data_IF_440330414017
#
_entry.id   IF_440330414017
#
_cell.length_a   1.000
_cell.length_b   1.000
_cell.length_c   1.000
_cell.angle_alpha   90.00
_cell.angle_beta   90.00
_cell.angle_gamma   90.00
#
_symmetry.space_group_name_H-M   'P 1'
#
loop_
_entity.id
_entity.type
_entity.pdbx_description
1 polymer ?
#
# COMPACT_ATOMS: atom_id res chain seq x y z
N UNK A 1 -55.78 -7.72 13.02
CA UNK A 1 -56.43 -8.72 13.51
C UNK A 1 -55.93 -9.60 13.29
N UNK A 2 -55.36 -10.81 14.36
CA UNK A 2 -54.65 -12.23 15.05
C UNK A 2 -53.61 -12.35 13.92
N UNK A 3 -52.18 -13.03 15.02
CA UNK A 3 -52.34 -13.64 15.69
C UNK A 3 -50.82 -13.85 16.32
N UNK A 4 -49.90 -13.47 17.70
CA UNK A 4 -49.95 -14.30 18.49
C UNK A 4 -48.57 -15.21 18.86
N UNK A 5 -47.58 -14.61 19.32
CA UNK A 5 -46.69 -15.22 20.11
C UNK A 5 -46.68 -16.68 20.69
N UNK A 6 -45.99 -17.83 21.00
CA UNK A 6 -45.96 -19.08 21.41
C UNK A 6 -44.47 -19.56 21.90
N UNK A 7 -43.98 -18.98 23.11
CA UNK A 7 -43.64 -19.78 24.71
C UNK A 7 -42.02 -20.78 23.97
N UNK A 8 -41.26 -20.40 24.39
CA UNK A 8 -40.54 -21.86 24.61
C UNK A 8 -40.06 -21.33 26.10
N UNK A 9 -39.96 -22.11 27.28
CA UNK A 9 -38.99 -22.00 28.90
C UNK A 9 -38.28 -23.32 29.38
N UNK A 10 -37.25 -23.65 29.88
CA UNK A 10 -37.26 -24.97 30.52
C UNK A 10 -35.75 -25.42 29.56
N UNK A 11 -35.23 -25.76 30.67
CA UNK A 11 -34.75 -25.59 31.95
C UNK A 11 -33.22 -26.50 31.86
N UNK A 12 -31.88 -25.75 32.57
CA UNK A 12 -30.87 -26.61 33.10
C UNK A 12 -29.93 -25.93 34.82
N UNK A 13 -30.10 -27.14 35.81
CA UNK A 13 -29.88 -26.22 36.83
C UNK A 13 -28.60 -26.62 37.13
N UNK A 14 -27.95 -25.32 38.03
CA UNK A 14 -27.44 -25.49 39.44
C UNK A 14 -26.18 -26.75 39.20
N UNK A 15 -25.01 -26.35 39.47
CA UNK A 15 -23.91 -26.59 40.80
C UNK A 15 -22.70 -25.30 40.90
N UNK A 16 -23.28 -24.67 42.43
CA UNK A 16 -22.77 -23.78 42.99
C UNK A 16 -21.43 -24.90 43.62
N UNK A 17 -20.60 -23.77 43.41
CA UNK A 17 -19.28 -24.83 45.15
C UNK A 17 -18.83 -23.02 45.65
N UNK A 18 -19.50 -22.90 46.86
CA UNK A 18 -18.66 -21.96 47.64
C UNK A 18 -17.43 -22.10 48.26
N UNK A 19 -16.93 -21.61 48.44
CA UNK A 19 -15.46 -21.47 48.99
C UNK A 19 -15.02 -20.15 50.00
N UNK A 20 -15.58 -19.69 51.41
CA UNK A 20 -15.23 -18.44 51.85
C UNK A 20 -13.81 -18.78 52.25
N UNK A 21 -13.35 -17.95 52.19
CA UNK A 21 -11.74 -18.20 52.87
C UNK A 21 -10.78 -16.17 53.30
N UNK A 22 -10.89 -16.07 54.68
CA UNK A 22 -10.80 -14.89 54.98
C UNK A 22 -9.77 -13.92 54.51
N UNK A 23 -10.27 -12.40 54.78
CA UNK A 23 -8.96 -11.37 55.11
C UNK A 23 -7.82 -11.67 55.74
N UNK A 24 -6.56 -11.63 55.17
CA UNK A 24 -5.26 -11.32 55.77
C UNK A 24 -4.52 -10.22 55.01
N UNK A 25 -4.54 -8.65 55.79
CA UNK A 25 -3.78 -7.76 55.80
C UNK A 25 -2.01 -8.13 55.79
N UNK A 26 -1.15 -8.70 55.12
CA UNK A 26 0.15 -7.98 55.48
C UNK A 26 0.99 -7.04 54.27
N UNK A 27 1.22 -5.98 54.94
CA UNK A 27 2.14 -5.02 54.07
C UNK A 27 3.14 -5.91 53.99
N UNK A 28 3.45 -5.42 52.72
CA UNK A 28 5.23 -5.57 52.35
C UNK A 28 5.47 -4.97 50.98
N UNK A 29 6.31 -3.50 51.13
CA UNK A 29 7.22 -2.79 50.37
C UNK A 29 7.27 -3.34 48.83
N UNK A 30 7.25 -1.89 48.23
CA UNK A 30 7.43 -1.08 47.18
C UNK A 30 8.92 -1.75 46.64
N UNK A 31 8.98 -2.40 45.36
CA UNK A 31 10.22 -2.85 45.38
C UNK A 31 10.91 -2.17 44.32
N UNK A 32 11.72 -1.36 44.05
CA UNK A 32 12.24 -0.41 42.44
C UNK A 32 11.75 -1.04 41.47
N UNK A 33 11.64 -0.52 40.87
CA UNK A 33 11.45 -0.74 39.17
C UNK A 33 12.49 -0.91 38.88
N UNK A 34 13.14 -2.08 38.25
CA UNK A 34 14.29 -2.49 37.21
C UNK A 34 13.75 -2.01 36.24
N UNK A 35 14.97 -1.71 35.11
CA UNK A 35 15.19 -1.44 33.64
C UNK A 35 14.20 -2.02 32.74
N UNK A 36 12.80 -1.25 32.44
CA UNK A 36 11.97 -1.87 31.57
C UNK A 36 12.86 -2.05 30.30
N UNK A 37 13.24 -3.79 30.23
CA UNK A 37 13.93 -4.03 28.75
C UNK A 37 12.64 -3.54 27.55
N UNK A 38 13.62 -3.17 26.37
CA UNK A 38 12.98 -2.85 25.34
C UNK A 38 12.90 -3.74 24.33
N UNK A 39 11.42 -4.43 24.83
CA UNK A 39 11.23 -5.59 23.88
C UNK A 39 11.02 -5.18 22.30
N UNK A 40 12.11 -5.48 21.52
CA UNK A 40 11.97 -5.88 19.90
C UNK A 40 10.69 -5.89 19.97
N UNK A 41 9.80 -5.22 19.08
CA UNK A 41 8.52 -5.63 18.29
C UNK A 41 8.06 -6.79 18.23
N UNK A 42 7.41 -7.50 18.74
CA UNK A 42 7.16 -9.11 18.07
C UNK A 42 6.77 -9.03 16.30
N UNK A 43 7.53 -10.18 15.67
CA UNK A 43 7.30 -9.71 14.09
C UNK A 43 5.70 -9.88 14.06
N UNK A 44 4.45 -10.04 15.16
CA UNK A 44 3.04 -10.10 14.71
C UNK A 44 2.91 -8.53 14.61
N UNK A 45 3.98 -8.10 15.61
CA UNK A 45 3.30 -6.55 15.65
C UNK A 45 3.82 -5.31 14.41
N UNK A 46 4.56 -5.98 13.73
CA UNK A 46 5.09 -5.23 12.61
C UNK A 46 3.86 -4.68 12.02
N UNK A 47 4.06 -3.32 11.75
CA UNK A 47 3.44 -2.46 10.15
C UNK A 47 3.62 -3.29 8.81
N UNK A 48 2.24 -3.39 7.95
CA UNK A 48 2.35 -3.59 6.45
C UNK A 48 2.05 -2.44 6.01
N UNK A 49 3.06 -2.51 4.66
CA UNK A 49 2.70 -1.73 3.45
C UNK A 49 2.58 -2.39 2.28
N UNK A 50 1.77 -2.06 1.66
CA UNK A 50 1.49 -2.69 0.12
C UNK A 50 1.44 -1.22 -0.86
N UNK A 51 2.06 -1.56 -1.45
CA UNK A 51 2.52 -0.60 -2.26
C UNK A 51 1.82 -1.25 -3.91
N UNK A 52 0.95 -0.54 -4.52
CA UNK A 52 0.32 -0.66 -6.05
C UNK A 52 1.07 0.32 -6.52
N UNK A 53 1.48 -0.30 -8.09
CA UNK A 53 1.71 0.62 -9.12
C UNK A 53 0.55 -0.15 -10.24
N UNK A 54 0.08 1.33 -11.01
CA UNK A 54 -0.69 1.07 -11.76
C UNK A 54 -0.43 1.75 -13.05
N UNK A 55 0.43 0.60 -14.07
CA UNK A 55 1.26 1.07 -14.65
C UNK A 55 0.81 1.75 -15.91
N UNK A 56 1.40 3.13 -16.24
CA UNK A 56 1.19 3.76 -17.17
C UNK A 56 -0.27 4.69 -17.10
N UNK A 57 -0.77 4.88 -15.88
CA UNK A 57 -2.21 5.64 -15.94
C UNK A 57 -1.48 7.00 -16.15
N UNK A 58 -2.24 7.78 -17.09
CA UNK A 58 -2.51 9.08 -16.77
C UNK A 58 -3.38 10.16 -15.53
N UNK A 59 -2.43 11.42 -15.58
CA UNK A 59 -2.92 11.90 -14.16
C UNK A 59 -4.66 12.39 -14.95
N UNK A 60 -4.69 12.43 -15.85
CA UNK A 60 -5.84 13.02 -16.76
C UNK A 60 -7.24 12.27 -16.29
N UNK A 61 -6.76 11.04 -16.45
CA UNK A 61 -7.65 9.91 -16.74
C UNK A 61 -7.95 9.49 -15.30
N UNK A 62 -7.34 9.79 -14.01
CA UNK A 62 -7.35 9.38 -12.97
C UNK A 62 -7.90 10.47 -11.66
N UNK A 63 -7.26 11.00 -11.10
CA UNK A 63 -7.21 11.75 -9.94
C UNK A 63 -7.37 13.56 -10.79
N UNK A 64 -6.83 13.29 -11.56
CA UNK A 64 -7.10 14.76 -12.25
C UNK A 64 -7.95 14.69 -13.45
N UNK A 65 -9.00 13.63 -13.72
CA UNK A 65 -10.08 13.93 -14.36
C UNK A 65 -11.63 14.77 -13.58
N UNK A 66 -11.80 15.75 -13.71
CA UNK A 66 -12.52 16.70 -13.26
C UNK A 66 -14.19 15.97 -12.40
N UNK A 67 -14.00 14.79 -13.37
CA UNK A 67 -15.72 13.82 -13.29
C UNK A 67 -15.19 12.66 -12.19
N UNK A 68 -13.85 12.36 -12.20
CA UNK A 68 -13.69 10.87 -11.85
C UNK A 68 -14.28 9.94 -11.87
N UNK A 69 -14.40 9.64 -13.63
CA UNK A 69 -15.35 8.60 -13.58
C UNK A 69 -15.16 7.35 -14.02
N UNK A 70 -13.54 7.74 -13.97
CA UNK A 70 -12.96 6.33 -14.56
C UNK A 70 -12.57 5.72 -13.07
N UNK A 71 -12.60 6.30 -12.30
CA UNK A 71 -12.30 5.82 -11.01
C UNK A 71 -12.65 5.70 -10.01
N UNK A 72 -14.16 5.29 -10.35
CA UNK A 72 -15.54 5.52 -8.56
C UNK A 72 -15.25 4.81 -7.61
N UNK A 73 -14.54 3.89 -7.57
CA UNK A 73 -13.78 2.92 -6.19
C UNK A 73 -13.34 3.99 -5.99
N UNK A 74 -12.10 4.11 -6.19
CA UNK A 74 -10.83 5.23 -5.91
C UNK A 74 -11.51 6.26 -5.10
N UNK A 75 -12.26 6.95 -5.86
CA UNK A 75 -13.22 8.48 -5.57
C UNK A 75 -14.01 8.32 -4.56
N UNK A 76 -15.13 7.47 -4.85
CA UNK A 76 -16.76 7.21 -3.99
C UNK A 76 -16.20 6.95 -2.97
N UNK A 77 -15.46 5.49 -3.10
CA UNK A 77 -15.75 4.85 -1.74
C UNK A 77 -14.43 4.96 -0.61
N UNK A 78 -13.53 4.96 -1.34
CA UNK A 78 -12.01 5.39 -0.82
C UNK A 78 -11.66 6.11 -0.24
N UNK A 79 -11.70 7.30 -1.19
CA UNK A 79 -10.91 8.49 -1.00
C UNK A 79 -10.97 9.31 0.44
N UNK A 80 -12.29 9.28 0.97
CA UNK A 80 -12.80 9.69 2.29
C UNK A 80 -12.14 8.96 3.23
N UNK A 81 -11.08 7.88 3.39
CA UNK A 81 -10.59 7.38 4.22
C UNK A 81 -8.83 7.33 4.31
N UNK A 82 -8.51 8.01 3.30
CA UNK A 82 -6.96 8.40 2.83
C UNK A 82 -6.93 9.76 2.23
N UNK A 83 -5.71 9.86 1.90
CA UNK A 83 -4.53 11.11 1.72
C UNK A 83 -4.52 11.22 0.08
N UNK A 84 -4.94 12.08 -0.68
CA UNK A 84 -4.39 12.23 -1.88
C UNK A 84 -2.90 13.38 -2.19
N UNK A 85 -2.40 13.19 -3.00
CA UNK A 85 -1.25 14.13 -3.26
C UNK A 85 -1.41 14.68 -4.93
N UNK A 86 -1.71 15.63 -4.54
CA UNK A 86 -1.93 15.99 -5.87
C UNK A 86 -1.28 16.62 -6.74
N UNK A 87 0.07 16.61 -6.17
CA UNK A 87 1.25 17.10 -6.79
C UNK A 87 2.54 16.38 -6.83
N UNK A 88 2.56 15.34 -7.43
CA UNK A 88 3.34 13.79 -7.21
C UNK A 88 3.81 13.54 -8.35
N UNK A 89 5.33 13.82 -8.44
CA UNK A 89 6.07 13.52 -10.18
C UNK A 89 7.37 12.04 -10.03
N UNK A 90 6.96 11.67 -11.63
CA UNK A 90 8.32 10.76 -12.11
C UNK A 90 9.34 12.36 -12.58
N UNK A 91 10.12 12.63 -11.71
CA UNK A 91 11.43 13.51 -12.20
C UNK A 91 12.74 13.07 -13.08
N UNK A 92 12.58 11.46 -13.31
CA UNK A 92 13.32 10.59 -13.70
C UNK A 92 12.99 9.58 -15.21
N UNK A 93 13.43 8.54 -15.70
CA UNK A 93 12.92 8.22 -17.02
C UNK A 93 11.62 8.07 -16.91
N UNK A 94 10.87 8.34 -17.36
CA UNK A 94 9.28 7.85 -17.57
C UNK A 94 8.94 6.29 -18.56
N UNK A 95 9.62 5.21 -18.20
CA UNK A 95 9.33 4.31 -18.51
C UNK A 95 9.66 3.35 -17.42
N UNK A 96 8.67 1.80 -17.71
CA UNK A 96 8.46 0.79 -16.88
C UNK A 96 9.37 0.73 -15.84
N UNK A 97 10.68 0.14 -16.19
CA UNK A 97 11.94 -0.33 -15.70
C UNK A 97 12.25 0.98 -14.44
N UNK A 98 12.71 1.88 -15.07
CA UNK A 98 13.23 2.70 -14.57
C UNK A 98 12.45 3.91 -13.39
N UNK A 99 10.94 3.43 -13.74
CA UNK A 99 9.97 4.44 -13.09
C UNK A 99 9.62 3.26 -11.63
N UNK A 100 9.39 2.03 -11.45
CA UNK A 100 9.17 0.81 -10.62
C UNK A 100 10.74 0.98 -9.85
N UNK A 101 12.22 1.44 -10.43
CA UNK A 101 13.42 0.82 -9.70
C UNK A 101 13.37 2.20 -8.88
N UNK A 102 12.90 3.37 -9.49
CA UNK A 102 13.49 4.59 -8.75
C UNK A 102 12.37 4.79 -7.42
N UNK A 103 11.32 3.98 -7.79
CA UNK A 103 10.15 4.09 -6.22
C UNK A 103 10.59 3.46 -5.52
N UNK A 104 11.62 2.19 -5.86
CA UNK A 104 11.67 0.96 -5.43
C UNK A 104 12.82 1.60 -4.28
N UNK A 105 13.80 2.24 -4.71
CA UNK A 105 15.28 2.25 -4.09
C UNK A 105 14.84 3.82 -3.74
N UNK A 106 14.42 4.47 -3.88
CA UNK A 106 14.22 6.00 -3.48
C UNK A 106 15.21 6.68 -4.48
N UNK A 107 15.58 6.30 -5.22
CA UNK A 107 17.01 7.23 -5.99
C UNK A 107 16.26 7.16 -7.33
N UNK A 108 16.67 7.88 -8.19
CA UNK A 108 16.48 7.68 -9.94
C UNK A 108 17.40 6.83 -10.53
N UNK A 109 16.78 6.22 -11.17
CA UNK A 109 17.53 4.86 -11.85
C UNK A 109 17.17 5.21 -13.35
N UNK A 110 18.48 5.02 -13.58
CA UNK A 110 18.94 5.30 -15.03
C UNK A 110 19.25 4.12 -15.46
N UNK A 111 17.87 2.96 -16.11
CA UNK A 111 18.40 1.93 -16.50
C UNK A 111 17.78 1.38 -17.59
N UNK A 112 17.86 0.12 -18.13
CA UNK A 112 17.48 -0.04 -19.66
C UNK A 112 16.07 -0.76 -19.21
N UNK A 113 15.22 -0.20 -20.07
CA UNK A 113 13.79 -0.59 -19.93
C UNK A 113 13.33 -1.84 -20.60
N UNK A 114 13.90 -2.83 -20.15
CA UNK A 114 14.38 -4.31 -21.08
C UNK A 114 14.13 -5.27 -19.90
N UNK A 115 14.67 -5.19 -18.63
CA UNK A 115 15.02 -6.02 -17.71
C UNK A 115 16.20 -6.36 -17.32
N UNK A 116 17.29 -6.03 -18.27
CA UNK A 116 18.39 -6.47 -18.75
C UNK A 116 19.43 -6.05 -17.50
N UNK A 117 18.55 -4.98 -17.05
CA UNK A 117 19.65 -4.03 -15.47
C UNK A 117 18.92 -3.85 -14.65
N UNK A 118 19.72 -4.22 -13.36
CA UNK A 118 18.52 -3.89 -11.91
C UNK A 118 19.72 -2.44 -11.27
N UNK A 119 18.55 -2.33 -10.40
CA UNK A 119 18.95 -1.01 -10.04
C UNK A 119 20.81 -1.14 -8.85
N UNK A 120 20.95 0.10 -9.34
CA UNK A 120 22.29 0.09 -8.25
C UNK A 120 22.14 0.44 -6.97
N UNK A 121 21.16 0.93 -6.40
CA UNK A 121 20.84 1.45 -5.13
C UNK A 121 19.96 0.42 -4.47
N UNK A 122 20.07 0.14 -3.38
CA UNK A 122 19.09 -0.53 -2.09
C UNK A 122 17.97 -0.66 -2.23
N UNK A 123 16.68 -1.31 -2.94
CA UNK A 123 15.15 -1.46 -2.50
C UNK A 123 14.72 -1.81 -1.68
N UNK A 124 13.80 -0.84 -1.09
CA UNK A 124 13.21 -0.68 0.46
C UNK A 124 13.13 -2.52 1.40
N UNK A 125 12.88 -3.68 0.10
CA UNK A 125 12.85 -4.56 0.86
C UNK A 125 14.71 -5.23 1.05
N UNK A 126 15.30 -4.68 0.58
CA UNK A 126 16.85 -5.04 0.83
C UNK A 126 17.16 -3.96 2.47
N UNK A 127 16.71 -2.89 2.53
CA UNK A 127 16.80 -2.27 3.41
C UNK A 127 15.94 -3.08 5.03
N UNK A 128 14.78 -2.96 4.50
CA UNK A 128 13.85 -3.94 5.62
C UNK A 128 14.25 -4.95 5.73
N UNK A 129 14.16 -5.86 4.77
CA UNK A 129 15.23 -7.72 5.68
C UNK A 129 16.58 -7.45 6.12
N UNK A 130 17.54 -6.53 5.51
CA UNK A 130 18.70 -6.15 6.17
C UNK A 130 18.55 -5.99 7.68
N UNK A 131 17.77 -4.91 8.04
CA UNK A 131 18.04 -4.11 9.17
C UNK A 131 17.21 -5.21 10.10
N UNK A 132 16.20 -5.87 10.11
CA UNK A 132 15.03 -6.41 10.94
C UNK A 132 15.82 -7.66 10.85
N UNK A 133 16.48 -8.27 10.34
CA UNK A 133 17.03 -9.71 9.97
C UNK A 133 15.68 -10.60 9.96
N UNK A 134 15.06 -10.06 9.25
CA UNK A 134 13.92 -10.93 8.76
C UNK A 134 13.93 -11.75 7.63
N UNK A 135 13.15 -13.30 7.34
CA UNK A 135 13.14 -13.67 6.18
C UNK A 135 12.80 -13.45 5.20
N UNK A 136 12.94 -13.78 3.78
CA UNK A 136 12.01 -13.89 2.10
C UNK A 136 10.82 -13.64 2.25
N UNK A 137 10.59 -14.45 3.25
CA UNK A 137 8.66 -14.96 3.03
C UNK A 137 7.58 -13.83 3.53
N UNK A 138 8.39 -13.05 4.29
CA UNK A 138 7.66 -11.45 4.16
C UNK A 138 7.48 -10.39 3.24
N UNK A 139 8.62 -10.90 2.21
CA UNK A 139 8.35 -9.99 1.44
C UNK A 139 7.88 -10.14 -0.32
N UNK A 140 7.09 -9.59 -1.03
CA UNK A 140 7.08 -9.87 -2.30
C UNK A 140 6.81 -8.84 -3.36
N UNK A 141 7.19 -8.99 -4.62
CA UNK A 141 7.32 -8.63 -5.61
C UNK A 141 6.03 -9.41 -6.74
N UNK A 142 5.04 -8.87 -6.60
CA UNK A 142 3.93 -9.46 -7.16
C UNK A 142 3.61 -8.75 -9.02
N UNK A 143 4.05 -9.03 -10.00
CA UNK A 143 4.57 -8.02 -11.08
C UNK A 143 3.53 -8.69 -12.65
N UNK A 144 2.73 -7.86 -12.85
CA UNK A 144 2.12 -8.14 -14.55
C UNK A 144 3.36 -8.66 -15.50
N UNK A 145 4.19 -8.08 -15.90
CA UNK A 145 5.65 -7.67 -16.29
C UNK A 145 6.56 -8.85 -16.02
N UNK A 146 7.42 -9.71 -16.58
CA UNK A 146 8.48 -10.33 -16.03
C UNK A 146 9.56 -9.49 -15.68
N UNK A 147 9.93 -8.25 -16.99
CA UNK A 147 11.06 -7.60 -16.77
C UNK A 147 11.15 -6.50 -15.71
N UNK A 148 10.18 -6.63 -14.62
CA UNK A 148 9.93 -6.15 -13.74
C UNK A 148 10.25 -7.03 -12.11
N UNK A 149 10.86 -8.02 -12.29
CA UNK A 149 11.81 -9.10 -11.35
C UNK A 149 12.83 -8.00 -10.83
N UNK A 150 13.29 -7.17 -11.47
CA UNK A 150 14.77 -6.53 -11.06
C UNK A 150 14.19 -5.11 -9.89
N UNK A 151 12.82 -5.20 -9.30
CA UNK A 151 12.54 -4.21 -8.27
C UNK A 151 12.78 -5.55 -6.62
N UNK A 152 13.23 -6.90 -7.12
CA UNK A 152 13.15 -7.61 -5.80
C UNK A 152 14.60 -6.99 -5.27
N UNK A 153 15.62 -6.94 -5.91
CA UNK A 153 16.72 -6.49 -5.32
C UNK A 153 17.95 -6.13 -6.26
N UNK A 154 18.65 -4.52 -5.65
CA UNK A 154 19.69 -4.34 -6.44
C UNK A 154 21.61 -5.26 -6.70
N UNK A 155 22.21 -4.45 -7.57
CA UNK A 155 23.27 -4.30 -7.68
C UNK A 155 24.39 -3.65 -6.56
N UNK A 156 23.82 -3.85 -5.21
CA UNK A 156 24.76 -2.61 -4.80
C UNK A 156 25.65 -3.87 -3.88
N UNK A 157 26.80 -3.14 -3.67
CA UNK A 157 27.72 -3.94 -2.68
C UNK A 157 27.14 -4.01 -0.92
N UNK A 158 27.52 -5.10 -0.48
CA UNK A 158 26.83 -4.95 0.59
C UNK A 158 25.34 -5.01 0.99
N UNK A 159 24.57 -5.48 -0.26
CA UNK A 159 23.05 -5.70 -0.24
C UNK A 159 23.14 -6.79 -1.61
N UNK A 160 22.08 -6.75 -1.98
CA UNK A 160 21.65 -7.73 -3.21
C UNK A 160 20.76 -8.97 -3.03
N UNK A 161 20.95 -9.55 -3.73
CA UNK A 161 20.06 -10.90 -3.91
C UNK A 161 19.30 -11.83 -2.46
N UNK A 162 20.49 -11.84 -1.39
CA UNK A 162 20.42 -12.36 -0.41
C UNK A 162 19.03 -11.49 0.31
N UNK A 163 19.05 -10.20 0.66
CA UNK A 163 18.26 -9.30 1.40
C UNK A 163 17.11 -9.04 0.05
N UNK A 164 16.98 -9.87 -1.13
CA UNK A 164 15.72 -9.44 -1.72
C UNK A 164 14.41 -9.50 -1.51
N UNK A 165 13.27 -9.27 -2.27
CA UNK A 165 11.99 -9.77 -2.16
C UNK A 165 11.93 -11.59 -3.11
N UNK A 166 10.90 -12.17 -2.39
CA UNK A 166 10.06 -13.11 -3.12
C UNK A 166 9.74 -12.36 -4.91
N UNK A 167 9.55 -13.06 -5.47
CA UNK A 167 9.00 -12.49 -6.51
C UNK A 167 7.77 -13.63 -7.25
N UNK A 168 7.08 -13.27 -7.99
CA UNK A 168 6.14 -13.91 -8.73
C UNK A 168 5.63 -12.99 -10.38
N UNK A 169 6.06 -13.18 -11.29
CA UNK A 169 5.99 -12.37 -12.33
C UNK A 169 5.48 -12.59 -13.78
N UNK A 170 5.05 -12.37 -14.55
CA UNK A 170 4.66 -12.22 -16.09
C UNK A 170 3.29 -12.73 -16.01
N UNK A 171 2.48 -12.25 -15.16
CA UNK A 171 0.89 -12.74 -15.28
C UNK A 171 0.51 -12.04 -16.64
N UNK A 172 -0.65 -12.59 -16.92
CA UNK A 172 -1.16 -12.33 -18.45
C UNK A 172 -2.44 -11.42 -18.11
N UNK A 173 -2.95 -10.61 -17.31
CA UNK A 173 -3.71 -9.93 -17.03
C UNK A 173 -3.39 -9.27 -15.23
N UNK A 174 -4.27 -8.20 -15.16
CA UNK A 174 -4.37 -7.78 -13.80
C UNK A 174 -4.81 -8.42 -13.15
N UNK A 175 -6.08 -8.89 -13.59
CA UNK A 175 -6.73 -10.02 -12.58
C UNK A 175 -5.91 -11.49 -12.50
N UNK A 176 -5.02 -12.05 -13.28
CA UNK A 176 -3.80 -12.73 -12.72
C UNK A 176 -3.16 -12.26 -11.48
N UNK A 177 -2.70 -11.65 -11.98
CA UNK A 177 -1.34 -10.22 -10.76
C UNK A 177 -2.52 -10.27 -9.74
N UNK A 178 -3.79 -9.80 -9.45
CA UNK A 178 -4.49 -9.53 -8.69
C UNK A 178 -4.61 -10.97 -7.71
N UNK A 179 -4.87 -12.39 -8.44
CA UNK A 179 -5.57 -13.37 -7.37
C UNK A 179 -4.06 -14.06 -6.86
N UNK A 180 -2.97 -13.88 -8.04
CA UNK A 180 -1.57 -14.30 -7.16
C UNK A 180 -1.33 -13.10 -6.20
N UNK A 181 -1.71 -12.34 -6.25
CA UNK A 181 -1.46 -11.03 -4.80
C UNK A 181 -2.13 -11.99 -3.44
N UNK A 182 -3.40 -12.01 -3.67
CA UNK A 182 -4.20 -12.58 -2.31
C UNK A 182 -3.61 -13.76 -1.80
N UNK A 183 -3.61 -15.01 -3.11
CA UNK A 183 -3.21 -15.61 -2.54
C UNK A 183 -1.47 -15.89 -1.62
N UNK A 184 -0.85 -15.27 -2.22
CA UNK A 184 0.38 -14.66 -1.65
C UNK A 184 -0.11 -13.53 0.25
N UNK A 185 -0.91 -12.89 -0.05
CA UNK A 185 -1.70 -12.23 1.43
C UNK A 185 -2.24 -13.19 2.43
N UNK A 186 -2.52 -14.33 1.63
CA UNK A 186 -3.36 -15.44 2.64
C UNK A 186 -2.65 -16.26 3.11
N UNK A 187 -1.48 -16.99 2.30
CA UNK A 187 -0.92 -17.92 2.26
C UNK A 187 0.39 -17.52 3.05
N UNK A 188 1.28 -16.37 3.03
CA UNK A 188 2.57 -16.03 3.51
C UNK A 188 2.32 -15.10 4.37
N UNK A 189 1.24 -14.28 4.40
CA UNK A 189 0.99 -12.84 5.32
C UNK A 189 2.28 -12.07 5.58
N UNK A 190 2.53 -11.72 4.41
CA UNK A 190 3.93 -10.68 4.14
C UNK A 190 3.42 -9.25 4.63
N UNK A 191 5.01 -8.53 4.88
CA UNK A 191 4.73 -7.30 5.66
C UNK A 191 5.05 -6.25 4.82
N UNK A 192 5.29 -6.38 3.40
CA UNK A 192 5.42 -5.86 3.07
C UNK A 192 5.98 -6.12 1.06
N UNK A 193 5.07 -5.67 0.35
CA UNK A 193 5.02 -6.14 -0.84
C UNK A 193 5.17 -4.95 -2.09
N UNK A 194 5.00 -4.81 -3.23
CA UNK A 194 5.52 -4.55 -4.46
C UNK A 194 4.34 -5.13 -5.09
N UNK A 195 3.26 -4.41 -5.64
CA UNK A 195 2.19 -5.03 -6.95
C UNK A 195 2.33 -4.22 -7.96
N UNK A 196 2.23 -4.52 -9.21
CA UNK A 196 2.43 -3.92 -10.76
C UNK A 196 0.97 -4.90 -11.00
N UNK A 197 0.15 -3.55 -11.48
CA UNK A 197 -0.61 -4.01 -12.29
C UNK A 197 -0.57 -3.03 -13.76
N UNK A 198 -0.37 -4.05 -14.88
CA UNK A 198 -0.04 -4.08 -16.31
C UNK A 198 -0.79 -3.12 -17.11
N UNK A 199 -2.10 -3.78 -17.19
CA UNK A 199 -3.12 -3.77 -18.35
C UNK A 199 -2.66 -2.26 -18.74
N UNK A 200 -3.39 -1.48 -17.68
CA UNK A 200 -3.37 0.29 -18.56
C UNK A 200 -2.77 -0.05 -19.49
N UNK A 201 -1.12 0.38 -19.13
CA UNK A 201 -0.13 0.33 -20.22
C UNK A 201 0.04 -0.50 -21.26
N UNK A 202 -0.35 -1.90 -21.27
CA UNK A 202 -0.46 -2.56 -22.30
C UNK A 202 -1.62 -2.20 -23.43
N UNK A 203 -2.79 -1.88 -22.74
CA UNK A 203 -3.76 -0.97 -23.19
C UNK A 203 -3.64 0.16 -23.81
N UNK A 204 -3.18 1.05 -23.40
CA UNK A 204 -2.30 2.52 -23.75
C UNK A 204 -1.58 2.05 -25.03
N UNK A 205 -0.64 1.53 -24.59
CA UNK A 205 0.30 0.99 -26.36
C UNK A 205 -1.10 0.40 -27.38
N UNK A 206 -1.85 -0.01 -27.03
CA UNK A 206 -2.59 -0.84 -28.69
C UNK A 206 -3.18 0.62 -29.18
N UNK A 207 -3.50 1.50 -28.71
CA UNK A 207 -3.83 2.95 -29.35
C UNK A 207 -5.55 3.17 -29.47
N UNK A 208 -6.15 1.64 -28.41
CA UNK A 208 -7.42 1.87 -28.41
C UNK A 208 -7.92 2.34 -27.30
N UNK A 209 -9.24 3.39 -27.77
CA UNK A 209 -9.28 4.32 -26.03
C UNK A 209 -10.21 4.16 -25.08
N UNK A 210 -11.15 2.92 -25.74
CA UNK A 210 -12.10 2.29 -24.42
C UNK A 210 -11.02 1.62 -24.15
N UNK A 211 -10.42 0.65 -24.66
CA UNK A 211 -9.68 -0.42 -23.97
C UNK A 211 -8.75 0.24 -22.96
N UNK A 212 -8.39 0.95 -22.53
CA UNK A 212 -7.09 1.63 -22.05
C UNK A 212 -7.94 2.69 -20.87
N UNK A 213 -9.49 2.95 -21.03
CA UNK A 213 -10.65 3.17 -19.83
C UNK A 213 -10.93 2.77 -19.40
N UNK A 214 -11.45 0.99 -20.00
CA UNK A 214 -11.78 -0.16 -19.42
C UNK A 214 -10.46 -0.53 -18.35
N UNK A 215 -9.24 -0.56 -18.73
CA UNK A 215 -8.46 -1.16 -17.74
C UNK A 215 -8.07 -0.63 -16.68
N UNK A 216 -8.10 1.40 -16.84
CA UNK A 216 -8.17 2.31 -15.72
C UNK A 216 -9.23 1.85 -14.51
N UNK A 217 -10.38 1.40 -15.08
CA UNK A 217 -11.77 1.20 -13.66
C UNK A 217 -11.39 -0.40 -13.87
N UNK A 218 -10.84 -1.08 -14.38
CA UNK A 218 -10.47 -2.66 -13.93
C UNK A 218 -9.48 -2.73 -12.41
N UNK A 219 -8.67 -1.57 -12.97
CA UNK A 219 -8.04 -1.47 -12.05
C UNK A 219 -8.25 -0.73 -10.52
N UNK A 220 -8.92 0.29 -10.84
CA UNK A 220 -9.67 0.93 -9.66
C UNK A 220 -10.39 -0.13 -9.22
N UNK A 221 -11.16 -0.59 -9.82
CA UNK A 221 -12.06 -2.20 -8.64
C UNK A 221 -10.86 -2.83 -8.44
N UNK A 222 -9.91 -3.26 -8.65
CA UNK A 222 -9.09 -4.15 -8.17
C UNK A 222 -8.45 -3.66 -6.56
N UNK A 223 -8.01 -2.47 -7.13
CA UNK A 223 -7.71 -1.84 -5.88
C UNK A 223 -8.93 -1.62 -4.31
N UNK A 224 -9.99 -1.48 -4.60
CA UNK A 224 -11.01 -1.05 -4.02
C UNK A 224 -11.05 -3.28 -3.55
N UNK A 225 -11.33 -3.97 -4.54
CA UNK A 225 -11.31 -5.12 -3.73
C UNK A 225 -10.25 -5.59 -2.55
N UNK A 226 -8.91 -5.20 -3.08
CA UNK A 226 -7.46 -5.44 -2.54
C UNK A 226 -7.76 -5.11 -0.90
N UNK A 227 -8.33 -3.25 -0.94
CA UNK A 227 -8.37 -2.68 0.64
C UNK A 227 -9.53 -3.46 1.25
N UNK A 228 -10.87 -3.65 0.62
CA UNK A 228 -11.69 -4.80 1.44
C UNK A 228 -11.27 -6.08 2.12
N UNK A 229 -10.24 -6.84 0.94
CA UNK A 229 -9.61 -7.66 1.32
C UNK A 229 -8.61 -7.68 2.84
N UNK A 230 -7.93 -7.07 2.92
CA UNK A 230 -7.18 -6.36 3.70
C UNK A 230 -7.80 -5.96 5.35
N UNK A 231 -8.94 -5.07 5.03
CA UNK A 231 -9.83 -4.51 6.07
C UNK A 231 -10.71 -6.00 6.80
N UNK A 232 -10.98 -6.74 6.31
CA UNK A 232 -11.59 -7.85 6.09
C UNK A 232 -10.91 -9.01 7.30
N UNK A 233 -9.31 -9.01 6.90
CA UNK A 233 -8.84 -9.81 7.36
C UNK A 233 -7.77 -9.37 8.86
N UNK A 234 -8.21 -10.23 9.64
CA UNK A 234 -7.52 -9.37 10.96
C UNK A 234 -6.77 -9.69 11.14
N UNK A 235 -5.26 -10.35 10.32
CA UNK A 235 -3.87 -10.27 9.83
C UNK A 235 -3.64 -8.46 9.79
N UNK A 236 -4.36 -8.04 8.71
CA UNK A 236 -4.45 -6.83 8.05
C UNK A 236 -4.98 -5.84 8.38
N UNK A 237 -5.89 -5.80 8.76
CA UNK A 237 -6.99 -4.48 9.62
C UNK A 237 -6.15 -4.08 10.83
N UNK A 238 -6.32 -2.46 10.27
CA UNK A 238 -5.67 -1.68 11.49
C UNK A 238 -4.36 -1.45 11.75
N UNK A 239 -3.44 -2.30 10.89
CA UNK A 239 -2.06 -2.36 10.86
C UNK A 239 -1.55 -2.41 9.69
N UNK A 240 -2.15 -2.25 8.37
CA UNK A 240 -1.84 -2.21 7.07
C UNK A 240 -2.15 -0.74 6.46
N UNK A 241 -0.97 -0.04 5.47
CA UNK A 241 -0.91 0.75 4.72
C UNK A 241 -0.93 0.24 3.24
N UNK A 242 -1.80 1.18 2.56
CA UNK A 242 -1.77 1.09 1.09
C UNK A 242 -1.38 2.36 0.72
N UNK A 243 -0.73 2.15 -0.43
CA UNK A 243 0.13 3.63 -1.15
C UNK A 243 -0.15 2.83 -2.99
N UNK A 244 -1.14 3.80 -3.49
CA UNK A 244 -1.28 3.82 -4.61
C UNK A 244 -0.47 4.41 -5.67
N UNK A 245 0.22 4.30 -6.71
CA UNK A 245 0.69 5.38 -7.66
C UNK A 245 1.10 4.93 -8.88
N UNK A 246 1.86 5.33 -9.51
CA UNK A 246 2.20 5.51 -10.77
C UNK A 246 3.73 4.83 -10.81
N UNK A 247 4.64 4.20 -12.15
CA UNK A 247 5.64 4.53 -12.49
C UNK A 247 5.66 5.39 -13.22
N UNK A 248 4.81 5.91 -14.28
CA UNK A 248 4.86 7.33 -15.08
C UNK A 248 3.88 7.43 -15.55
N UNK A 249 3.19 8.02 -16.12
CA UNK A 249 1.92 8.40 -17.00
C UNK A 249 2.08 7.94 -18.61
N UNK A 250 1.67 9.13 -19.47
CA UNK A 250 1.53 8.77 -20.66
C UNK A 250 1.64 10.07 -21.30
N UNK A 251 2.36 10.57 -22.57
CA UNK A 251 2.02 11.68 -23.38
C UNK A 251 0.50 12.12 -23.33
N UNK A 252 0.63 13.92 -23.21
CA UNK A 252 -0.66 14.09 -23.15
C UNK A 252 -0.60 14.72 -24.90
N UNK A 253 -2.00 15.35 -25.03
CA UNK A 253 -2.64 15.06 -26.02
C UNK A 253 -1.62 16.05 -27.40
N UNK A 254 -0.84 17.33 -26.47
CA UNK A 254 0.03 17.80 -27.68
C UNK A 254 1.58 16.76 -28.00
N UNK A 255 2.04 15.96 -26.88
CA UNK A 255 2.99 14.72 -27.57
C UNK A 255 2.46 13.41 -27.96
N UNK A 256 1.29 13.23 -28.50
CA UNK A 256 0.77 12.53 -29.31
C UNK A 256 -0.18 11.20 -29.06
N UNK A 257 -0.66 11.94 -27.28
CA UNK A 257 -1.37 11.26 -26.66
C UNK A 257 -1.63 10.19 -26.08
N UNK A 258 -2.57 9.06 -25.06
CA UNK A 258 -1.91 7.97 -24.35
C UNK A 258 -1.22 6.65 -24.82
N UNK A 259 -1.05 7.06 -26.27
CA UNK A 259 -0.21 5.71 -26.88
C UNK A 259 1.27 5.53 -26.35
N UNK A 260 1.54 6.63 -26.09
CA UNK A 260 3.24 6.99 -25.98
C UNK A 260 3.54 7.20 -24.21
N UNK A 261 4.97 7.22 -24.64
CA UNK A 261 5.39 7.35 -22.88
C UNK A 261 6.82 7.55 -22.97
N UNK A 262 7.78 8.48 -22.26
CA UNK A 262 9.18 7.96 -22.35
C UNK A 262 9.65 9.15 -22.16
N UNK A 263 9.20 10.64 -22.41
CA UNK A 263 9.55 11.73 -22.52
C UNK A 263 9.38 12.36 -21.37
N UNK A 264 9.92 14.19 -21.55
CA UNK A 264 9.99 14.96 -20.08
C UNK A 264 8.25 15.83 -20.25
N UNK A 265 6.88 14.76 -21.07
CA UNK A 265 6.13 16.02 -21.03
C UNK A 265 4.87 15.82 -19.65
N UNK A 266 4.05 16.57 -19.59
CA UNK A 266 3.89 17.06 -18.02
C UNK A 266 2.66 15.23 -17.88
N UNK A 267 2.18 15.10 -18.95
CA UNK A 267 1.24 14.15 -19.07
C UNK A 267 2.05 12.41 -18.53
N UNK A 268 3.64 12.14 -19.14
CA UNK A 268 4.50 11.17 -18.65
C UNK A 268 4.58 11.05 -17.10
N UNK A 269 5.10 12.68 -16.69
CA UNK A 269 5.96 13.15 -15.56
C UNK A 269 4.57 13.45 -14.22
N UNK A 270 3.53 13.25 -14.63
CA UNK A 270 2.44 13.93 -13.08
C UNK A 270 1.83 12.31 -12.94
N UNK A 271 1.47 12.20 -12.20
CA UNK A 271 1.83 11.12 -12.00
C UNK A 271 0.75 10.70 -10.14
N UNK A 272 -0.14 9.67 -10.35
CA UNK A 272 -1.02 10.12 -9.14
C UNK A 272 -0.33 9.18 -7.83
N UNK A 273 -0.93 9.84 -6.96
CA UNK A 273 -0.40 9.27 -5.17
C UNK A 273 -1.87 9.44 -4.64
N UNK A 274 -1.89 7.93 -3.85
CA UNK A 274 -3.21 7.88 -3.19
C UNK A 274 -2.83 6.45 -1.83
N UNK A 275 -3.16 7.63 -0.68
CA UNK A 275 -2.54 6.47 0.73
C UNK A 275 -3.49 6.31 1.83
N UNK A 276 -3.53 5.16 1.79
CA UNK A 276 -4.83 4.67 3.14
C UNK A 276 -3.89 4.03 3.93
N UNK A 277 -4.19 4.01 5.65
CA UNK A 277 -4.08 3.51 6.52
C UNK A 277 -3.91 3.98 7.81
N UNK A 278 -3.45 3.29 8.63
CA UNK A 278 -4.34 3.44 10.51
C UNK A 278 -3.62 5.09 10.81
N UNK A 279 -2.64 5.37 10.30
CA UNK A 279 -1.99 6.70 10.66
C UNK A 279 -2.12 7.73 9.63
N UNK A 280 -2.31 7.28 8.56
CA UNK A 280 -2.34 8.53 7.68
C UNK A 280 -4.00 8.85 8.00
N UNK A 281 -3.79 10.41 7.23
CA UNK A 281 -4.89 11.40 7.60
C UNK A 281 -5.79 11.17 6.43
N UNK A 282 -7.55 11.04 7.53
CA UNK A 282 -8.56 10.93 6.07
C UNK A 282 -9.18 12.12 5.43
N UNK A 283 -9.61 12.05 4.24
CA UNK A 283 -10.05 13.01 3.53
C UNK A 283 -9.60 14.07 3.56
N UNK A 284 -7.70 13.89 3.26
CA UNK A 284 -7.01 15.01 3.03
C UNK A 284 -6.22 14.90 1.69
N UNK A 285 -6.05 16.08 1.21
CA UNK A 285 -5.62 16.37 0.42
C UNK A 285 -4.07 17.02 0.78
N UNK A 286 -3.11 16.55 0.27
CA UNK A 286 -1.43 17.51 0.37
C UNK A 286 -0.95 17.84 -1.33
N UNK A 287 -0.85 19.67 -1.03
CA UNK A 287 -0.32 19.77 -2.22
C UNK A 287 0.65 20.60 -2.41
N UNK A 288 1.55 19.53 -1.25
CA UNK A 288 3.12 20.27 -1.18
C UNK A 288 3.27 19.08 -2.99
N UNK A 289 4.62 19.53 -3.33
CA UNK A 289 5.61 18.67 -4.16
C UNK A 289 5.87 17.41 -3.55
N UNK A 290 6.23 16.54 -4.45
CA UNK A 290 6.60 15.13 -3.67
C UNK A 290 6.99 14.20 -5.06
N UNK A 291 7.59 13.37 -4.84
CA UNK A 291 8.39 12.65 -6.17
C UNK A 291 8.29 10.78 -5.43
N UNK A 292 8.06 10.61 -6.93
CA UNK A 292 8.45 8.56 -6.70
C UNK A 292 9.30 8.51 -5.30
N UNK A 293 10.62 8.91 -5.65
CA UNK A 293 11.80 8.73 -5.05
C UNK A 293 11.21 8.86 -3.36
N UNK A 294 10.50 9.38 -2.65
CA UNK A 294 9.47 9.87 -1.50
C UNK A 294 8.86 8.32 -0.84
N UNK A 295 8.83 7.73 -2.17
CA UNK A 295 8.07 6.30 -1.51
C UNK A 295 9.48 5.67 -0.40
N UNK A 296 10.01 5.19 -0.95
CA UNK A 296 10.89 4.08 -0.27
C UNK A 296 11.22 4.85 1.31
N UNK A 297 11.84 5.90 1.26
CA UNK A 297 12.32 6.54 2.74
C UNK A 297 10.68 6.75 3.70
N UNK A 298 9.70 7.06 2.82
CA UNK A 298 8.35 6.84 3.82
C UNK A 298 8.20 5.18 4.03
N UNK A 299 8.18 4.14 3.41
CA UNK A 299 7.53 3.32 3.40
C UNK A 299 8.64 2.68 5.24
N UNK A 300 10.56 3.10 4.83
CA UNK A 300 10.92 2.91 5.74
C UNK A 300 11.12 3.14 6.99
N UNK A 301 10.18 4.91 7.26
CA UNK A 301 9.68 5.56 8.14
C UNK A 301 8.69 4.83 8.88
N UNK A 302 7.41 3.91 8.25
CA UNK A 302 6.24 3.25 8.62
C UNK A 302 6.67 1.73 9.11
N UNK A 303 8.04 1.07 8.88
CA UNK A 303 8.09 -0.08 8.63
C UNK A 303 9.25 0.09 9.97
N UNK A 304 9.77 0.83 10.47
CA UNK A 304 10.76 1.17 11.31
C UNK A 304 12.34 0.98 10.68
N UNK A 305 12.66 1.00 9.58
CA UNK A 305 14.08 1.11 9.59
C UNK A 305 14.03 2.13 8.23
N UNK A 306 15.71 2.37 8.56
CA UNK A 306 16.36 3.49 7.92
C UNK A 306 17.11 3.18 6.17
N UNK A 307 16.70 3.98 5.48
CA UNK A 307 17.11 4.12 4.01
C UNK A 307 18.20 5.08 3.54
N UNK A 308 19.47 4.65 4.04
CA UNK A 308 20.61 5.76 3.94
C UNK A 308 21.08 5.92 3.01
N UNK A 309 20.68 5.20 1.74
CA UNK A 309 21.24 5.32 0.50
C UNK A 309 20.04 5.95 -1.04
N UNK A 310 19.00 6.47 0.27
CA UNK A 310 17.67 7.41 -0.57
C UNK A 310 18.18 8.55 -0.72
N UNK A 311 17.51 9.12 -1.62
CA UNK A 311 17.47 10.35 -1.82
C UNK A 311 16.36 10.94 -1.61
N UNK A 312 15.23 10.87 -1.90
CA UNK A 312 13.85 10.80 -1.34
C UNK A 312 13.89 11.06 0.35
N UNK A 313 12.59 12.22 0.29
CA UNK A 313 12.26 12.19 1.71
C UNK A 313 10.72 12.03 2.51
N UNK A 314 11.02 11.80 3.44
CA UNK A 314 9.63 11.05 3.85
C UNK A 314 8.64 12.48 3.04
N UNK A 315 7.45 11.49 3.15
CA UNK A 315 6.06 12.28 3.17
C UNK A 315 5.45 12.30 4.33
N UNK A 316 5.55 13.33 5.12
CA UNK A 316 5.15 13.30 6.40
C UNK A 316 4.31 14.56 6.62
N UNK A 317 3.50 14.99 5.71
CA UNK A 317 2.49 15.59 5.21
C UNK A 317 1.19 14.81 5.15
N UNK A 318 1.31 13.82 4.98
CA UNK A 318 -0.12 12.22 5.01
C UNK A 318 -0.06 11.91 6.25
N UNK A 319 0.72 11.76 7.30
CA UNK A 319 0.76 11.31 8.53
C UNK A 319 -0.03 12.66 9.51
N UNK A 320 -1.47 11.55 10.09
CA UNK A 320 -1.83 12.72 11.69
C UNK A 320 -0.52 12.77 12.38
N UNK A 321 -0.72 14.38 13.40
CA UNK A 321 0.29 14.64 13.61
C UNK A 321 0.22 14.11 15.21
N UNK A 322 1.93 13.85 15.34
CA UNK A 322 2.16 13.15 16.70
C UNK A 322 1.46 14.12 17.96
N UNK A 323 0.47 12.61 18.79
CA UNK A 323 -0.12 13.45 19.83
C UNK A 323 -1.90 13.44 19.36
N UNK A 324 -1.71 13.19 18.27
CA UNK A 324 -3.61 13.16 17.80
C UNK A 324 -4.15 12.12 16.97
N UNK A 325 -4.94 11.38 17.64
CA UNK A 325 -5.85 10.09 17.00
C UNK A 325 -6.92 10.59 15.97
N UNK A 326 -7.12 9.75 14.83
CA UNK A 326 -7.88 9.57 14.59
C UNK A 326 -9.21 9.70 14.92
N UNK A 327 -9.99 11.15 14.24
CA UNK A 327 -11.58 11.15 14.71
C UNK A 327 -12.38 9.91 14.95
N UNK A 328 -12.79 9.68 15.87
CA UNK A 328 -14.36 9.16 15.85
C UNK A 328 -14.87 8.99 14.67
N UNK A 329 -15.17 7.48 14.03
CA UNK A 329 -16.24 7.50 12.83
C UNK A 329 -17.31 8.34 13.28
N UNK A 330 -17.78 9.02 12.50
CA UNK A 330 -18.96 9.79 12.68
C UNK A 330 -20.14 8.53 12.06
N UNK A 331 -20.85 8.45 13.66
CA UNK A 331 -22.05 7.24 13.65
C UNK A 331 -22.85 8.06 12.57
N UNK A 332 -23.16 7.68 11.74
CA UNK A 332 -24.71 8.08 11.42
C UNK A 332 -25.51 7.80 11.84
N UNK A 333 -26.15 8.90 12.38
CA UNK A 333 -27.65 9.17 12.82
C UNK A 333 -28.58 8.33 11.63
N UNK A 334 -29.04 7.38 12.80
CA UNK A 334 -30.39 6.57 11.86
C UNK A 334 -31.40 7.78 11.76
N UNK A 335 -31.49 8.02 10.04
CA UNK A 335 -32.86 8.87 10.09
C UNK A 335 -33.87 8.69 10.76
N UNK A 336 -34.17 9.77 11.56
CA UNK A 336 -35.86 10.01 12.39
C UNK A 336 -36.66 9.20 11.36
N UNK A 337 -37.28 8.53 11.11
CA UNK A 337 -38.72 7.98 10.26
C UNK A 337 -39.40 9.34 10.54
N UNK A 338 -40.05 9.54 10.35
CA UNK A 338 -41.33 10.82 9.86
C UNK A 338 -42.13 10.34 8.94
#
# INVERSE_FOLDING_TARGET
MRAIYSKLLMLLCLLAVFAQGSCISSTTVDSPTGPKESRSPSADSLLKVIVVVIDGSRYTETFGDPSHSWIPFMWNELKAQGTILTNFWNEGLTQTNPGHASLATGTWQTIANDGTERPDKPTFFEYFRKTLAIPDSLTFVVVGKSKLNICSYSTRVGYGEPYGARVEAGFANDTATFNALLSNLDANHPRLVLVNFADVDRKGHSGIWTDYLDAIQTADSLVFELWMHLMNNLFYAGTTYLFITNDHGRHDDDHGGFQGHGDSCEGCRHVMFFAMGPKIREDYVVSGVHTQIDVCPTVGALLGFDTPLADGDVISEMFIPSGRSKPEPKVALEPERL
#
